data_IF_862130738754
#
_entry.id   IF_862130738754
#
_cell.length_a   1.000
_cell.length_b   1.000
_cell.length_c   1.000
_cell.angle_alpha   90.00
_cell.angle_beta   90.00
_cell.angle_gamma   90.00
#
_symmetry.space_group_name_H-M   'P 1'
#
loop_
_entity.id
_entity.type
_entity.pdbx_description
1 polymer ?
#
# COMPACT_ATOMS: atom_id res chain seq x y z
N UNK A 1 0.53 7.11 -15.93
CA UNK A 1 -0.59 5.74 -15.04
C UNK A 1 -0.16 5.75 -14.11
N UNK A 2 -0.47 6.51 -12.83
CA UNK A 2 -0.15 6.35 -12.04
C UNK A 2 -0.99 5.84 -10.70
N UNK A 3 -0.95 5.04 -9.64
CA UNK A 3 -2.17 4.46 -8.38
C UNK A 3 -2.05 5.89 -7.81
N UNK A 4 -3.82 6.02 -7.50
CA UNK A 4 -4.14 7.33 -6.34
C UNK A 4 -4.15 6.13 -5.04
N UNK A 5 -3.79 6.89 -3.82
CA UNK A 5 -3.83 5.82 -2.52
C UNK A 5 -4.89 6.98 -1.61
N UNK A 6 -5.86 6.58 -1.12
CA UNK A 6 -6.47 7.02 -0.01
C UNK A 6 -6.60 6.31 0.80
N UNK A 7 -6.69 6.81 2.17
CA UNK A 7 -7.24 6.26 3.64
C UNK A 7 -8.56 6.82 4.14
N UNK A 8 -9.42 5.59 4.06
CA UNK A 8 -10.98 5.61 4.50
C UNK A 8 -11.02 5.36 6.08
N UNK A 9 -11.63 6.13 6.98
CA UNK A 9 -12.13 5.55 8.82
C UNK A 9 -13.63 4.61 8.28
N UNK A 10 -13.52 4.50 9.30
CA UNK A 10 -14.99 3.90 9.82
C UNK A 10 -16.82 4.71 9.50
N UNK A 11 -15.98 5.77 9.67
CA UNK A 11 -16.56 7.33 9.06
C UNK A 11 -17.19 7.32 7.86
N UNK A 12 -16.69 6.93 7.38
CA UNK A 12 -16.63 6.90 5.43
C UNK A 12 -15.64 8.63 5.09
N UNK A 13 -14.98 8.95 6.04
CA UNK A 13 -13.95 10.23 5.95
C UNK A 13 -13.01 9.70 5.13
N UNK A 14 -12.56 10.42 3.93
CA UNK A 14 -11.42 10.33 3.01
C UNK A 14 -10.21 11.23 2.98
N UNK A 15 -9.58 10.46 3.14
CA UNK A 15 -8.18 11.63 3.44
C UNK A 15 -7.43 10.90 1.69
N UNK A 16 -6.92 11.77 0.86
CA UNK A 16 -6.05 11.67 -0.15
C UNK A 16 -4.60 11.49 0.21
N UNK A 17 -3.90 10.40 -0.16
CA UNK A 17 -2.39 10.54 0.49
C UNK A 17 -1.96 11.61 -0.99
N UNK A 18 0.11 11.79 -1.04
CA UNK A 18 -0.24 12.48 -1.96
C UNK A 18 0.68 11.56 -3.17
N UNK A 19 0.81 12.33 -3.69
CA UNK A 19 1.32 11.60 -5.20
C UNK A 19 2.62 10.44 -5.27
N UNK A 20 3.39 11.13 -4.37
CA UNK A 20 4.63 10.33 -3.15
C UNK A 20 4.23 8.53 -3.04
N UNK A 21 3.13 8.93 -2.47
CA UNK A 21 2.86 7.62 -2.20
C UNK A 21 2.12 6.72 -2.79
N UNK A 22 1.44 6.87 -4.46
CA UNK A 22 1.01 6.53 -5.24
C UNK A 22 2.28 5.93 -6.11
N UNK A 23 3.34 6.85 -6.04
CA UNK A 23 4.64 6.20 -6.89
C UNK A 23 5.42 5.34 -5.61
N UNK A 24 5.40 5.94 -4.32
CA UNK A 24 5.83 4.40 -3.83
C UNK A 24 5.53 3.07 -3.90
N UNK A 25 4.19 2.91 -3.63
CA UNK A 25 3.21 1.88 -3.94
C UNK A 25 3.47 1.22 -5.17
N UNK A 26 3.69 1.94 -6.66
CA UNK A 26 4.07 1.20 -7.72
C UNK A 26 5.42 0.83 -7.89
N UNK A 27 6.38 1.16 -7.05
CA UNK A 27 7.40 0.88 -7.12
C UNK A 27 7.81 -0.43 -6.09
N UNK A 28 7.25 -0.25 -5.48
CA UNK A 28 7.02 -2.01 -4.88
C UNK A 28 6.63 -3.30 -5.60
N UNK A 29 5.30 -2.58 -6.26
CA UNK A 29 4.60 -3.60 -7.07
C UNK A 29 4.91 -4.78 -8.17
N UNK A 30 6.18 -4.00 -8.56
CA UNK A 30 7.36 -4.67 -9.27
C UNK A 30 7.63 -5.58 -8.99
N UNK A 31 8.20 -5.78 -7.26
CA UNK A 31 8.80 -6.50 -6.79
C UNK A 31 7.74 -7.76 -6.12
N UNK A 32 6.52 -7.72 -6.11
CA UNK A 32 5.90 -8.55 -5.66
C UNK A 32 5.76 -9.91 -6.23
N UNK A 33 5.51 -10.80 -5.22
CA UNK A 33 5.44 -12.34 -5.67
C UNK A 33 4.06 -12.74 -6.14
N UNK A 34 4.40 -13.49 -7.16
CA UNK A 34 3.31 -14.57 -7.97
C UNK A 34 2.38 -14.58 -6.60
N UNK A 35 1.08 -14.97 -6.46
CA UNK A 35 0.19 -15.18 -5.46
C UNK A 35 0.36 -14.56 -4.24
N UNK A 36 1.39 -13.18 -4.04
CA UNK A 36 1.60 -12.20 -2.93
C UNK A 36 -0.21 -11.34 -2.89
N UNK A 37 -0.49 -10.68 -1.43
CA UNK A 37 -1.42 -9.71 -2.02
C UNK A 37 -0.91 -8.52 -2.69
N UNK A 38 0.22 -8.16 -2.85
CA UNK A 38 0.89 -7.03 -3.73
C UNK A 38 0.31 -7.49 -4.84
N UNK A 39 0.65 -8.33 -5.19
CA UNK A 39 0.09 -9.29 -6.77
C UNK A 39 -1.33 -9.21 -6.97
N UNK A 40 -2.02 -8.62 -6.37
CA UNK A 40 -3.40 -8.71 -6.32
C UNK A 40 -3.94 -7.09 -6.95
N UNK A 41 -2.62 -6.39 -6.70
CA UNK A 41 -2.98 -5.15 -6.78
C UNK A 41 -2.87 -4.75 -8.61
N UNK A 42 -3.82 -4.42 -9.21
CA UNK A 42 -4.36 -4.05 -10.30
C UNK A 42 -4.18 -2.63 -10.76
N UNK A 43 -3.28 -1.96 -12.26
CA UNK A 43 -3.08 -0.70 -12.29
C UNK A 43 -4.34 -0.12 -13.10
N UNK A 44 -5.60 -1.29 -13.44
CA UNK A 44 -6.83 -0.62 -13.88
C UNK A 44 -8.06 -1.17 -12.69
N UNK A 45 -7.26 -1.56 -11.90
CA UNK A 45 -8.64 -1.65 -11.07
C UNK A 45 -8.72 -1.20 -9.64
N UNK A 46 -9.97 -0.84 -9.17
CA UNK A 46 -9.80 -0.57 -7.67
C UNK A 46 -9.55 -1.99 -6.63
N UNK A 47 -8.25 -1.57 -6.08
CA UNK A 47 -7.75 -2.45 -4.70
C UNK A 47 -8.24 -1.75 -3.26
N UNK A 48 -8.93 -2.38 -2.29
CA UNK A 48 -8.96 -2.18 -0.58
C UNK A 48 -8.67 -3.45 0.32
N UNK A 49 -7.73 -2.95 1.03
CA UNK A 49 -7.18 -3.30 1.70
C UNK A 49 -7.40 -2.97 3.47
N UNK A 50 -8.34 -4.02 4.27
CA UNK A 50 -8.68 -3.77 5.52
C UNK A 50 -6.81 -4.13 6.45
N UNK A 51 -7.07 -3.82 7.58
CA UNK A 51 -6.06 -3.55 8.57
C UNK A 51 -5.50 -5.12 8.73
N UNK A 52 -6.32 -6.05 8.40
CA UNK A 52 -5.76 -7.98 8.61
C UNK A 52 -5.10 -7.91 7.34
N UNK A 53 -5.49 -7.11 5.84
CA UNK A 53 -4.68 -7.18 5.15
C UNK A 53 -3.17 -6.51 4.66
N UNK A 54 -3.06 -5.26 5.47
CA UNK A 54 -2.26 -4.66 5.86
C UNK A 54 -1.15 -4.82 6.57
N UNK A 55 -1.08 -6.15 7.99
CA UNK A 55 -0.07 -6.69 8.51
C UNK A 55 0.17 -7.78 7.58
N UNK A 56 -0.46 -8.00 6.30
CA UNK A 56 0.31 -9.46 5.40
C UNK A 56 1.20 -8.58 4.59
N UNK A 57 0.61 -7.33 4.03
CA UNK A 57 1.66 -6.80 2.95
C UNK A 57 2.48 -5.96 3.53
N UNK A 58 2.35 -5.57 5.00
CA UNK A 58 3.30 -5.16 5.79
C UNK A 58 4.90 -6.44 5.73
N UNK A 59 4.63 -7.63 5.85
CA UNK A 59 5.55 -8.49 6.06
C UNK A 59 6.02 -9.06 4.38
N UNK A 60 4.86 -8.85 3.48
CA UNK A 60 5.58 -9.06 2.59
C UNK A 60 6.38 -7.82 1.77
N UNK A 61 6.37 -6.18 2.03
CA UNK A 61 7.25 -5.14 2.10
C UNK A 61 8.41 -5.60 2.70
N UNK A 62 8.43 -6.27 3.92
CA UNK A 62 9.67 -6.68 4.46
C UNK A 62 10.74 -7.22 3.44
N UNK A 63 10.20 -8.45 3.18
CA UNK A 63 11.14 -9.75 2.35
C UNK A 63 11.46 -8.94 1.34
N UNK A 64 10.55 -7.84 0.88
CA UNK A 64 11.15 -7.04 -0.47
C UNK A 64 12.30 -6.04 -0.64
N UNK A 65 12.26 -5.29 1.27
CA UNK A 65 13.09 -4.40 1.13
C UNK A 65 14.72 -5.70 1.59
N UNK A 66 14.40 -7.08 2.21
CA UNK A 66 15.52 -7.95 2.27
C UNK A 66 16.16 -8.58 0.77
N UNK A 67 15.35 -8.19 0.10
CA UNK A 67 16.03 -9.03 -1.55
C UNK A 67 15.99 -7.66 -1.92
N UNK A 68 15.99 -6.35 -2.09
CA UNK A 68 15.71 -5.08 -2.57
C UNK A 68 16.04 -3.78 -1.56
N UNK A 69 17.13 -3.73 -1.14
CA UNK A 69 17.62 -2.79 -0.24
C UNK A 69 17.35 -1.13 -0.25
N UNK A 70 17.50 -1.41 -1.60
CA UNK A 70 17.33 0.15 -2.73
C UNK A 70 15.82 0.77 -2.17
N UNK A 71 14.81 -0.08 -2.08
CA UNK A 71 13.30 0.14 -1.70
C UNK A 71 13.21 0.61 -0.42
N UNK A 72 14.28 0.37 0.67
CA UNK A 72 13.60 0.27 2.17
C UNK A 72 13.18 2.25 2.37
N UNK A 73 13.44 3.03 1.39
CA UNK A 73 12.66 4.53 2.08
C UNK A 73 11.19 4.25 1.45
N UNK A 74 11.03 3.74 0.18
CA UNK A 74 9.44 3.65 0.00
C UNK A 74 8.90 2.93 1.19
N UNK A 75 9.69 1.55 1.30
CA UNK A 75 8.66 0.49 2.40
C UNK A 75 8.86 1.29 3.73
N UNK A 76 9.93 2.25 4.24
CA UNK A 76 9.44 2.95 5.42
C UNK A 76 8.41 3.68 5.22
N UNK A 77 8.00 4.43 4.33
CA UNK A 77 7.00 5.19 4.25
C UNK A 77 5.70 4.74 4.36
N UNK A 78 5.33 3.38 3.47
CA UNK A 78 3.93 2.76 3.29
C UNK A 78 3.87 2.05 4.44
N UNK A 79 5.08 1.33 5.42
CA UNK A 79 4.61 0.93 6.83
C UNK A 79 4.12 2.18 7.96
N UNK A 80 5.04 3.30 7.70
CA UNK A 80 4.63 4.32 8.54
C UNK A 80 2.91 4.85 8.13
N UNK A 81 2.50 4.99 6.77
CA UNK A 81 1.17 4.79 6.71
C UNK A 81 -0.36 4.05 7.21
N UNK A 82 0.94 2.44 6.78
CA UNK A 82 0.04 1.45 7.47
C UNK A 82 -0.72 1.53 9.08
N UNK A 83 0.25 2.06 9.53
CA UNK A 83 0.46 2.16 10.60
C UNK A 83 -0.62 2.65 11.06
N UNK A 84 -0.76 3.81 10.76
CA UNK A 84 -1.54 5.29 10.65
C UNK A 84 -2.90 4.69 10.38
N UNK A 85 -3.33 4.03 9.11
CA UNK A 85 -4.89 3.51 8.79
C UNK A 85 -5.18 2.00 10.02
N UNK A 86 -4.03 1.63 10.24
CA UNK A 86 -3.97 0.44 11.42
C UNK A 86 -5.07 1.58 13.00
N UNK A 87 -4.12 2.46 13.17
CA UNK A 87 -4.34 3.12 14.37
C UNK A 87 -6.03 3.31 14.46
N UNK A 88 -6.48 4.13 13.35
CA UNK A 88 -7.67 4.75 13.14
C UNK A 88 -8.60 3.90 12.98
N UNK A 89 -8.37 2.58 12.51
CA UNK A 89 -9.20 1.50 12.12
C UNK A 89 -9.82 1.72 10.94
N UNK A 90 -8.76 1.68 10.29
CA UNK A 90 -9.51 2.36 8.82
C UNK A 90 -9.01 1.52 7.76
N UNK A 91 -9.06 1.79 6.22
CA UNK A 91 -9.08 1.12 5.14
C UNK A 91 -7.78 1.73 3.64
N UNK A 92 -7.27 1.09 3.28
CA UNK A 92 -6.69 1.55 2.57
C UNK A 92 -7.45 1.23 1.32
N UNK A 93 -7.25 2.42 0.44
CA UNK A 93 -7.81 2.17 -1.20
C UNK A 93 -7.04 2.58 -1.88
N UNK A 94 -6.58 1.75 -3.15
CA UNK A 94 -5.58 2.67 -4.10
C UNK A 94 -7.12 2.05 -5.28
N UNK A 95 -6.57 3.69 -6.09
CA UNK A 95 -7.69 3.54 -7.59
C UNK A 95 -6.64 3.47 -8.34
N UNK A 96 -6.51 2.42 -9.40
CA UNK A 96 -5.89 2.20 -10.90
C UNK A 96 -7.00 3.44 -11.72
N UNK A 97 -5.55 4.11 -12.65
CA UNK A 97 -6.24 5.09 -13.59
C UNK A 97 -5.95 4.16 -14.93
#
# INVERSE_FOLDING_TARGET
>A
MGLSVYRRNQIHDQVYLDDSTGQYLTEVLDYARPASLLYTVEFHADTMFNTVQLRRVGAELEEIVGRQPKLAAAVAHLQALFESIERDRGYLWIYGD
#
